data_IF_374738960167
#
_entry.id   IF_374738960167
#
_cell.length_a   1.000
_cell.length_b   1.000
_cell.length_c   1.000
_cell.angle_alpha   90.00
_cell.angle_beta   90.00
_cell.angle_gamma   90.00
#
_symmetry.space_group_name_H-M   'P 1'
#
loop_
_entity.id
_entity.type
_entity.pdbx_description
1 polymer ?
#
# COMPACT_ATOMS: atom_id res chain seq x y z
N UNK A 1 16.31 -27.22 -36.98
CA UNK A 1 17.64 -26.70 -36.35
C UNK A 1 17.95 -26.29 -35.47
N UNK A 2 18.51 -26.92 -34.09
CA UNK A 2 18.62 -26.31 -33.01
C UNK A 2 19.78 -25.19 -33.14
N UNK A 3 19.15 -24.24 -32.82
CA UNK A 3 19.90 -22.74 -32.71
C UNK A 3 20.99 -22.91 -31.39
N UNK A 4 22.34 -23.08 -31.51
CA UNK A 4 23.06 -23.64 -30.25
C UNK A 4 22.78 -21.82 -29.20
N UNK A 5 22.57 -22.13 -28.22
CA UNK A 5 22.20 -21.44 -26.41
C UNK A 5 23.49 -20.07 -27.17
N UNK A 6 22.91 -18.97 -26.99
CA UNK A 6 23.88 -17.52 -26.87
C UNK A 6 24.88 -17.87 -26.08
N UNK A 7 25.72 -17.87 -26.34
CA UNK A 7 27.23 -18.27 -25.47
C UNK A 7 27.12 -17.03 -23.89
N UNK A 8 26.77 -17.54 -22.94
CA UNK A 8 26.79 -16.97 -21.41
C UNK A 8 27.81 -15.96 -21.29
N UNK A 9 27.62 -14.62 -21.23
CA UNK A 9 28.55 -13.47 -21.67
C UNK A 9 28.51 -12.56 -20.32
N UNK A 10 29.07 -12.87 -19.27
CA UNK A 10 29.03 -12.54 -17.67
C UNK A 10 29.80 -11.07 -17.83
N UNK A 11 30.60 -10.23 -18.41
CA UNK A 11 31.16 -9.76 -19.00
C UNK A 11 30.77 -8.76 -19.51
N UNK A 12 29.82 -8.58 -20.36
CA UNK A 12 29.34 -7.73 -21.27
C UNK A 12 27.99 -7.00 -20.01
N UNK A 13 28.84 -5.51 -19.95
CA UNK A 13 27.52 -4.46 -19.53
C UNK A 13 26.07 -4.52 -20.50
N UNK A 14 24.85 -5.18 -19.88
CA UNK A 14 23.49 -5.19 -20.32
C UNK A 14 22.49 -4.00 -19.89
N UNK A 15 21.74 -3.13 -20.35
CA UNK A 15 20.78 -2.56 -20.19
C UNK A 15 19.77 -3.76 -19.14
N UNK A 16 19.49 -2.88 -18.18
CA UNK A 16 18.60 -3.13 -17.27
C UNK A 16 17.46 -2.69 -16.94
N UNK A 17 16.24 -2.86 -15.85
CA UNK A 17 15.64 -2.38 -14.88
C UNK A 17 14.79 -3.29 -13.94
N UNK A 18 14.27 -2.76 -12.96
CA UNK A 18 14.02 -3.26 -11.51
C UNK A 18 12.57 -3.58 -12.42
N UNK A 19 12.11 -4.82 -11.21
CA UNK A 19 10.83 -5.23 -11.67
C UNK A 19 10.34 -5.27 -9.92
N UNK A 20 11.43 -5.26 -9.18
CA UNK A 20 11.34 -5.35 -7.46
C UNK A 20 12.80 -4.49 -7.32
N UNK A 21 12.43 -3.73 -6.29
CA UNK A 21 13.97 -2.83 -5.64
C UNK A 21 13.38 -2.34 -4.25
N UNK A 22 14.47 -3.15 -3.56
CA UNK A 22 14.14 -3.17 -1.98
C UNK A 22 13.00 -3.24 -1.28
N UNK A 23 12.27 -4.43 -1.69
CA UNK A 23 10.84 -4.16 -1.45
C UNK A 23 11.34 -5.16 -0.20
N UNK A 24 9.89 -4.98 0.88
CA UNK A 24 10.77 -5.66 2.37
C UNK A 24 9.13 -7.49 1.92
N UNK A 25 10.66 -7.98 2.69
CA UNK A 25 9.79 -9.67 2.83
C UNK A 25 9.75 -10.35 4.14
N UNK A 26 8.84 -10.91 4.04
CA UNK A 26 8.49 -11.87 5.61
C UNK A 26 8.19 -13.05 5.65
N UNK A 27 9.19 -14.12 5.28
CA UNK A 27 8.74 -15.41 5.67
C UNK A 27 7.60 -16.00 6.14
N UNK A 28 6.44 -16.21 5.74
CA UNK A 28 5.30 -16.09 6.20
C UNK A 28 5.35 -17.93 7.01
N UNK A 29 4.68 -18.58 7.91
CA UNK A 29 5.09 -19.54 8.60
C UNK A 29 4.51 -20.77 7.72
N UNK A 30 4.60 -21.63 7.09
CA UNK A 30 4.21 -22.89 6.66
C UNK A 30 3.96 -23.96 7.77
N UNK A 31 3.09 -25.11 7.07
CA UNK A 31 2.53 -26.28 7.98
C UNK A 31 3.95 -26.80 8.41
N UNK A 32 4.82 -26.88 7.83
CA UNK A 32 5.90 -27.66 7.59
C UNK A 32 7.27 -27.06 8.05
N UNK A 33 7.30 -25.93 9.08
CA UNK A 33 8.31 -25.03 9.57
C UNK A 33 8.75 -24.37 8.72
N UNK A 34 8.86 -24.35 7.62
CA UNK A 34 9.69 -22.98 6.34
C UNK A 34 8.32 -22.00 6.97
N UNK A 35 9.20 -21.05 5.88
CA UNK A 35 8.54 -19.74 5.51
C UNK A 35 9.05 -19.08 4.28
N UNK A 36 7.71 -18.85 3.66
CA UNK A 36 7.65 -18.33 2.65
C UNK A 36 7.22 -17.02 2.13
N UNK A 37 7.39 -16.13 1.34
CA UNK A 37 6.99 -15.20 0.92
C UNK A 37 6.91 -15.33 -0.56
N UNK A 38 5.42 -14.39 -0.31
CA UNK A 38 4.85 -14.50 -2.35
C UNK A 38 4.87 -13.20 -2.87
N UNK A 39 4.67 -12.86 -3.68
CA UNK A 39 4.98 -11.72 -4.47
C UNK A 39 4.32 -11.87 -6.21
N UNK A 40 3.03 -11.31 -6.38
CA UNK A 40 2.35 -11.64 -7.56
C UNK A 40 2.36 -10.91 -8.39
N UNK A 41 2.72 -11.04 -9.70
CA UNK A 41 3.15 -10.12 -10.39
C UNK A 41 2.45 -10.46 -12.11
N UNK A 42 1.43 -11.53 -12.19
CA UNK A 42 0.57 -11.75 -13.05
C UNK A 42 -0.36 -10.53 -13.14
N UNK A 43 -1.42 -10.77 -14.01
CA UNK A 43 -2.46 -10.11 -14.43
C UNK A 43 -2.35 -8.61 -14.90
N UNK A 44 -0.85 -8.43 -15.59
CA UNK A 44 -0.14 -6.93 -15.86
C UNK A 44 0.96 -6.42 -14.42
N UNK A 45 0.52 -7.08 -13.47
CA UNK A 45 1.34 -6.53 -12.09
C UNK A 45 2.82 -6.39 -12.52
N UNK A 46 2.99 -7.52 -13.08
CA UNK A 46 4.44 -6.85 -13.98
C UNK A 46 4.50 -5.86 -14.70
N UNK A 47 4.20 -5.22 -15.60
CA UNK A 47 4.14 -4.42 -16.37
C UNK A 47 3.83 -3.11 -15.28
N UNK A 48 3.00 -2.88 -14.22
CA UNK A 48 2.93 -2.24 -13.24
C UNK A 48 4.16 -1.85 -12.59
N UNK A 49 4.89 -2.78 -11.96
CA UNK A 49 6.11 -3.18 -11.20
C UNK A 49 7.18 -2.48 -12.21
N UNK A 50 7.29 -2.81 -13.56
CA UNK A 50 7.94 -2.14 -14.64
C UNK A 50 8.01 -0.47 -14.67
N UNK A 51 7.21 -0.07 -14.16
CA UNK A 51 6.42 1.11 -14.51
C UNK A 51 6.98 1.71 -13.17
N UNK A 52 6.46 1.35 -12.20
CA UNK A 52 6.75 2.10 -11.12
C UNK A 52 8.23 1.72 -9.87
N UNK A 53 8.52 0.71 -10.21
CA UNK A 53 9.92 0.74 -10.01
C UNK A 53 11.50 0.54 -10.74
N UNK A 54 10.75 0.36 -12.21
CA UNK A 54 11.99 0.62 -13.41
C UNK A 54 11.88 1.60 -13.73
N UNK A 55 10.58 2.48 -14.10
CA UNK A 55 10.01 3.47 -14.61
C UNK A 55 10.36 3.37 -15.94
N UNK A 56 9.90 2.24 -16.16
CA UNK A 56 9.85 1.98 -17.75
C UNK A 56 8.58 2.48 -18.51
N UNK A 57 8.85 3.27 -19.30
CA UNK A 57 7.69 3.70 -20.05
C UNK A 57 7.21 3.49 -21.67
N UNK A 58 8.00 2.64 -22.58
CA UNK A 58 8.34 2.30 -23.51
C UNK A 58 6.66 0.98 -23.56
N UNK A 59 6.02 1.31 -24.73
CA UNK A 59 4.92 0.14 -24.67
C UNK A 59 5.11 -0.92 -25.72
N UNK A 60 6.30 -0.66 -26.31
CA UNK A 60 6.07 -2.21 -27.39
C UNK A 60 6.84 -2.95 -25.86
N UNK A 61 7.95 -2.58 -25.15
CA UNK A 61 8.76 -3.16 -24.03
C UNK A 61 7.68 -4.02 -23.10
N UNK A 62 7.10 -3.04 -22.59
CA UNK A 62 5.67 -3.02 -21.84
C UNK A 62 5.15 -4.58 -22.31
N UNK A 63 4.56 -4.47 -23.32
CA UNK A 63 3.62 -5.45 -24.26
C UNK A 63 4.07 -6.55 -24.18
N UNK A 64 5.73 -6.86 -24.63
CA UNK A 64 6.45 -7.95 -23.97
C UNK A 64 6.40 -8.71 -22.80
N UNK A 65 6.41 -7.96 -21.94
CA UNK A 65 6.11 -8.55 -20.62
C UNK A 65 4.94 -9.24 -20.48
N UNK A 66 4.04 -8.92 -21.34
CA UNK A 66 2.63 -9.31 -21.09
C UNK A 66 2.40 -11.28 -21.58
N UNK A 67 3.57 -11.94 -21.97
CA UNK A 67 3.29 -13.12 -22.56
C UNK A 67 4.85 -14.11 -22.52
N UNK A 68 4.70 -15.24 -22.16
CA UNK A 68 6.19 -15.93 -21.79
C UNK A 68 7.07 -15.73 -23.06
N UNK A 69 6.30 -15.72 -24.16
CA UNK A 69 7.36 -15.35 -25.50
C UNK A 69 7.85 -14.47 -25.87
N UNK A 70 7.29 -13.40 -25.22
CA UNK A 70 7.75 -11.57 -25.19
C UNK A 70 8.37 -11.73 -24.61
N UNK A 71 8.32 -12.15 -23.11
CA UNK A 71 9.33 -11.77 -21.70
C UNK A 71 10.85 -12.75 -22.41
N UNK A 72 10.72 -13.51 -22.80
CA UNK A 72 11.85 -14.43 -23.50
C UNK A 72 12.40 -13.90 -25.00
N UNK A 73 11.79 -12.74 -25.28
CA UNK A 73 12.86 -12.35 -26.45
C UNK A 73 13.13 -10.73 -26.15
N UNK A 74 12.10 -9.87 -24.50
CA UNK A 74 13.36 -9.05 -23.55
C UNK A 74 14.21 -9.41 -22.90
N UNK A 75 14.16 -10.54 -22.08
CA UNK A 75 14.63 -10.71 -21.04
C UNK A 75 16.03 -11.53 -21.38
N UNK A 76 17.17 -11.32 -20.93
CA UNK A 76 18.19 -12.21 -21.30
C UNK A 76 18.92 -13.25 -20.32
N UNK A 77 18.99 -12.27 -18.64
CA UNK A 77 19.02 -12.89 -17.50
C UNK A 77 17.97 -12.24 -16.28
N UNK A 78 17.76 -12.67 -15.04
CA UNK A 78 17.26 -12.20 -13.97
C UNK A 78 18.29 -11.92 -13.45
N UNK A 79 18.57 -10.86 -12.83
CA UNK A 79 19.37 -10.66 -11.30
C UNK A 79 18.24 -10.34 -10.15
N UNK A 80 18.85 -11.28 -9.20
CA UNK A 80 17.69 -11.46 -7.85
C UNK A 80 19.10 -11.34 -6.75
N UNK A 81 18.86 -10.43 -5.88
CA UNK A 81 19.29 -10.36 -4.52
C UNK A 81 18.57 -10.37 -3.78
N UNK A 82 18.66 -11.02 -2.03
CA UNK A 82 17.90 -11.27 -0.82
C UNK A 82 18.60 -10.65 -0.02
N UNK A 83 18.62 -10.25 1.06
CA UNK A 83 19.21 -9.80 2.41
C UNK A 83 17.92 -10.24 3.21
N UNK A 84 18.43 -10.55 4.29
CA UNK A 84 18.16 -10.92 5.88
C UNK A 84 18.49 -10.33 7.34
N UNK A 85 17.83 -10.86 8.01
CA UNK A 85 18.37 -10.76 8.92
C UNK A 85 19.09 -12.01 9.28
N UNK A 86 19.35 -12.95 8.72
CA UNK A 86 20.38 -13.98 8.70
C UNK A 86 21.23 -14.42 6.84
N UNK A 87 22.20 -12.90 6.89
CA UNK A 87 22.86 -13.63 5.96
C UNK A 87 23.32 -14.25 5.61
N UNK A 88 23.91 -15.37 6.35
CA UNK A 88 24.50 -16.73 6.17
C UNK A 88 23.33 -18.10 5.78
N UNK A 89 22.22 -17.59 5.73
CA UNK A 89 21.14 -18.59 5.29
C UNK A 89 20.73 -18.73 3.89
N UNK A 90 20.64 -19.49 3.60
CA UNK A 90 20.01 -19.77 1.76
C UNK A 90 18.45 -19.37 1.94
N UNK A 91 18.09 -18.93 0.65
CA UNK A 91 16.51 -18.89 0.42
C UNK A 91 16.58 -19.50 -1.23
N UNK A 92 15.80 -20.31 -1.04
CA UNK A 92 15.02 -20.41 -3.00
C UNK A 92 14.27 -19.66 -3.34
N UNK A 93 14.70 -18.78 -4.62
CA UNK A 93 14.27 -17.94 -5.58
C UNK A 93 13.08 -18.49 -6.69
N UNK A 94 11.81 -18.52 -6.56
CA UNK A 94 11.48 -18.74 -7.39
C UNK A 94 10.76 -17.54 -8.70
N UNK A 95 10.92 -17.73 -9.68
CA UNK A 95 9.56 -16.61 -10.58
C UNK A 95 8.99 -17.56 -11.53
N UNK A 96 7.96 -18.07 -11.46
CA UNK A 96 7.56 -19.28 -12.39
C UNK A 96 6.07 -18.33 -13.12
N UNK A 97 6.26 -19.03 -14.31
CA UNK A 97 5.26 -18.81 -15.03
C UNK A 97 4.26 -19.27 -15.25
N UNK A 98 2.93 -18.89 -15.73
CA UNK A 98 1.45 -19.27 -15.13
C UNK A 98 1.57 -20.88 -16.49
N UNK A 99 0.70 -21.16 -16.02
CA UNK A 99 0.34 -22.61 -16.97
C UNK A 99 -0.95 -21.92 -17.77
N UNK A 100 -1.44 -22.74 -19.38
CA UNK A 100 -2.34 -22.45 -19.87
C UNK A 100 -3.92 -23.45 -18.64
N UNK A 101 -3.45 -24.90 -18.86
CA UNK A 101 -3.87 -25.71 -18.35
C UNK A 101 -4.38 -25.75 -16.72
N UNK A 102 -3.07 -25.56 -15.87
CA UNK A 102 -3.29 -25.32 -14.55
C UNK A 102 -2.27 -24.52 -14.14
N UNK A 103 -3.36 -23.49 -13.68
CA UNK A 103 -2.47 -21.56 -13.72
C UNK A 103 -0.91 -22.12 -12.55
N UNK A 104 -1.04 -22.64 -11.98
CA UNK A 104 0.06 -22.91 -10.68
C UNK A 104 1.01 -24.39 -10.90
N UNK A 105 0.70 -24.96 -11.35
CA UNK A 105 1.31 -26.15 -11.41
C UNK A 105 1.70 -26.82 -12.98
N UNK A 106 1.49 -25.70 -14.49
CA UNK A 106 1.91 -26.10 -15.60
C UNK A 106 2.69 -25.53 -16.02
N UNK A 107 2.98 -24.38 -15.82
CA UNK A 107 4.46 -23.24 -16.24
C UNK A 107 5.53 -23.44 -15.52
N UNK A 108 6.83 -23.43 -16.42
CA UNK A 108 8.05 -22.83 -16.00
C UNK A 108 8.60 -23.16 -14.96
N UNK A 109 9.08 -22.99 -14.17
CA UNK A 109 10.02 -22.10 -13.22
C UNK A 109 11.32 -21.75 -12.60
N UNK A 110 11.37 -20.55 -13.10
CA UNK A 110 12.92 -20.02 -13.12
C UNK A 110 13.23 -20.18 -12.19
N UNK A 111 14.57 -20.99 -11.29
CA UNK A 111 14.67 -20.74 -10.12
C UNK A 111 16.10 -20.39 -9.52
N UNK A 112 16.51 -20.17 -8.48
CA UNK A 112 17.58 -20.49 -8.04
C UNK A 112 17.82 -20.52 -6.60
N UNK A 113 19.05 -20.77 -5.87
CA UNK A 113 19.12 -20.72 -4.56
C UNK A 113 20.31 -20.01 -4.19
N UNK A 114 20.27 -18.52 -3.32
CA UNK A 114 21.33 -18.14 -3.13
C UNK A 114 21.41 -17.55 -1.29
N UNK A 115 22.45 -17.11 -1.03
CA UNK A 115 22.60 -16.66 0.30
C UNK A 115 21.82 -15.27 0.21
N UNK A 116 21.37 -15.29 1.64
CA UNK A 116 20.67 -13.95 2.31
C UNK A 116 21.28 -12.83 2.59
N UNK A 117 22.75 -12.91 2.24
CA UNK A 117 23.59 -11.50 1.83
C UNK A 117 23.56 -10.42 1.56
N UNK A 118 22.80 -10.12 -0.05
CA UNK A 118 22.18 -8.98 -0.69
C UNK A 118 23.02 -9.17 -1.87
N UNK A 119 24.49 -10.23 -2.05
CA UNK A 119 24.62 -10.50 -3.27
C UNK A 119 23.97 -10.96 -4.69
N UNK A 120 23.90 -10.26 -5.68
CA UNK A 120 23.22 -10.41 -6.84
C UNK A 120 23.66 -12.39 -7.39
N UNK A 121 22.55 -13.00 -7.42
CA UNK A 121 22.76 -14.44 -8.70
C UNK A 121 21.85 -13.66 -9.36
N UNK A 122 22.37 -14.55 -10.87
CA UNK A 122 21.97 -14.97 -12.06
C UNK A 122 21.02 -15.54 -12.82
N UNK A 123 19.90 -15.72 -13.20
CA UNK A 123 19.40 -16.65 -13.77
C UNK A 123 19.28 -16.58 -15.12
N UNK A 124 19.48 -17.29 -16.07
CA UNK A 124 19.94 -17.20 -17.60
C UNK A 124 18.79 -17.62 -18.11
N UNK A 125 17.83 -17.35 -18.56
CA UNK A 125 17.08 -17.51 -19.78
C UNK A 125 16.83 -18.50 -20.72
N UNK A 126 18.26 -18.73 -21.42
CA UNK A 126 19.00 -19.87 -21.91
C UNK A 126 19.30 -21.02 -21.45
N UNK A 127 18.94 -21.18 -20.23
CA UNK A 127 19.38 -22.52 -19.56
C UNK A 127 17.70 -23.32 -19.22
N UNK A 128 16.57 -22.77 -19.62
CA UNK A 128 15.15 -22.75 -19.52
C UNK A 128 14.90 -23.39 -21.01
N UNK A 129 13.88 -24.00 -20.79
CA UNK A 129 13.34 -24.45 -22.25
C UNK A 129 11.32 -24.27 -21.74
N UNK A 130 11.46 -23.20 -23.10
CA UNK A 130 9.29 -22.94 -22.65
C UNK A 130 8.64 -24.39 -22.92
N UNK A 131 7.65 -24.59 -22.55
CA UNK A 131 6.75 -25.29 -22.76
C UNK A 131 5.32 -24.61 -23.12
N UNK A 132 4.62 -25.69 -24.17
CA UNK A 132 3.49 -25.49 -24.84
C UNK A 132 2.38 -24.77 -23.58
N UNK A 133 2.63 -25.26 -22.60
CA UNK A 133 1.67 -25.02 -21.40
C UNK A 133 2.05 -23.81 -20.81
N UNK A 134 3.08 -23.10 -20.95
CA UNK A 134 3.56 -22.01 -20.49
C UNK A 134 2.90 -20.77 -21.11
N UNK A 135 1.93 -19.64 -20.36
CA UNK A 135 1.42 -18.57 -20.49
C UNK A 135 1.78 -17.62 -20.33
N UNK A 136 2.00 -17.10 -19.30
CA UNK A 136 1.96 -15.23 -18.70
C UNK A 136 3.45 -15.45 -17.93
N UNK A 137 4.40 -14.53 -17.39
CA UNK A 137 4.64 -14.41 -16.15
C UNK A 137 3.95 -14.28 -15.30
N UNK A 138 4.13 -15.05 -14.02
CA UNK A 138 3.24 -15.31 -12.94
C UNK A 138 3.65 -14.94 -12.09
N UNK A 139 4.17 -15.36 -10.65
CA UNK A 139 4.55 -15.16 -9.36
C UNK A 139 6.15 -15.45 -9.16
N UNK A 140 6.65 -14.72 -8.09
CA UNK A 140 7.79 -14.68 -6.98
C UNK A 140 7.48 -15.28 -6.05
N UNK A 141 8.45 -16.17 -6.17
CA UNK A 141 8.32 -16.82 -4.19
C UNK A 141 9.66 -16.60 -3.67
N UNK A 142 9.79 -16.68 -2.49
CA UNK A 142 11.21 -16.66 -1.97
C UNK A 142 11.06 -17.69 -0.78
N UNK A 143 11.38 -19.31 -0.74
CA UNK A 143 11.34 -20.09 0.45
C UNK A 143 12.56 -20.17 1.56
N UNK A 144 12.78 -20.02 2.21
CA UNK A 144 13.30 -19.99 3.59
C UNK A 144 13.29 -21.02 4.57
N UNK A 145 14.42 -21.74 5.06
CA UNK A 145 14.19 -23.04 5.29
C UNK A 145 13.72 -22.74 6.93
N UNK A 146 13.82 -21.48 7.50
CA UNK A 146 12.51 -21.21 8.36
C UNK A 146 12.13 -20.02 8.24
N UNK A 147 10.51 -20.09 9.31
CA UNK A 147 9.63 -18.85 8.89
C UNK A 147 10.29 -18.05 9.55
N UNK A 148 9.30 -16.59 9.92
CA UNK A 148 9.92 -14.97 9.83
C UNK A 148 10.97 -14.40 9.68
N UNK A 149 11.54 -14.92 8.69
CA UNK A 149 12.61 -14.50 8.07
C UNK A 149 12.40 -12.85 7.43
N UNK A 150 12.73 -11.66 8.19
CA UNK A 150 12.58 -10.60 7.64
C UNK A 150 13.77 -10.07 6.63
N UNK A 151 13.30 -9.54 5.82
CA UNK A 151 14.80 -8.26 4.70
C UNK A 151 14.15 -7.43 3.55
N UNK A 152 14.98 -7.66 2.67
CA UNK A 152 14.72 -6.94 1.00
C UNK A 152 14.65 -8.07 0.41
N UNK A 153 13.89 -7.58 -1.33
CA UNK A 153 14.41 -8.45 -2.27
C UNK A 153 14.49 -7.45 -3.68
N UNK A 154 15.66 -7.43 -4.08
CA UNK A 154 15.46 -7.07 -5.43
C UNK A 154 15.71 -8.10 -6.50
N UNK A 155 15.18 -7.69 -7.76
CA UNK A 155 14.91 -8.22 -9.17
C UNK A 155 15.32 -7.25 -9.88
N UNK A 156 16.08 -7.85 -10.81
CA UNK A 156 16.63 -7.19 -12.33
C UNK A 156 15.89 -8.08 -13.29
N UNK A 157 15.71 -7.22 -14.49
CA UNK A 157 15.66 -7.84 -15.72
C UNK A 157 16.69 -7.19 -16.75
N UNK A 158 17.70 -8.14 -16.96
CA UNK A 158 18.40 -7.95 -18.04
C UNK A 158 17.86 -8.12 -19.21
N UNK A 159 18.69 -6.70 -20.22
CA UNK A 159 17.91 -7.16 -21.52
C UNK A 159 18.50 -7.96 -22.54
N UNK A 160 18.24 -8.35 -23.47
CA UNK A 160 18.61 -8.87 -24.67
C UNK A 160 19.27 -7.85 -25.83
N UNK A 161 20.47 -8.15 -26.55
CA UNK A 161 20.30 -7.18 -27.44
C UNK A 161 19.36 -6.52 -28.37
N UNK A 162 19.35 -5.19 -28.72
CA UNK A 162 18.97 -4.08 -29.38
C UNK A 162 17.61 -3.53 -28.52
N UNK A 163 17.59 -3.89 -26.92
CA UNK A 163 16.69 -3.18 -26.06
C UNK A 163 17.63 -2.54 -25.12
N UNK A 164 16.67 -1.07 -24.86
CA UNK A 164 17.38 -0.45 -24.17
C UNK A 164 16.26 0.02 -22.51
N UNK A 165 16.99 0.36 -21.62
CA UNK A 165 16.26 0.35 -20.45
C UNK A 165 16.20 2.25 -19.93
N UNK A 166 15.50 2.69 -19.16
CA UNK A 166 15.55 3.80 -18.71
C UNK A 166 16.99 4.37 -17.95
N UNK A 167 17.01 5.60 -18.10
CA UNK A 167 18.46 5.55 -16.60
C UNK A 167 17.87 4.95 -15.29
N UNK A 168 18.73 4.41 -14.43
CA UNK A 168 18.26 4.13 -12.97
C UNK A 168 18.16 5.23 -12.57
N UNK A 169 17.25 5.23 -11.53
CA UNK A 169 17.32 7.02 -10.78
C UNK A 169 17.02 6.16 -9.59
N UNK A 170 17.95 6.84 -8.54
CA UNK A 170 18.57 6.41 -7.26
C UNK A 170 17.29 6.93 -6.40
N UNK A 171 16.87 6.13 -5.28
CA UNK A 171 16.39 6.21 -3.92
C UNK A 171 16.84 7.19 -3.17
N UNK A 172 17.02 8.42 -2.77
CA UNK A 172 17.34 8.71 -1.46
C UNK A 172 17.03 8.18 -0.14
N UNK A 173 17.98 8.24 0.92
CA UNK A 173 17.39 8.11 2.31
C UNK A 173 16.12 9.30 2.56
N UNK A 174 15.31 8.72 2.89
CA UNK A 174 14.09 9.73 3.54
C UNK A 174 13.95 10.16 4.80
N UNK A 175 14.25 11.07 5.03
CA UNK A 175 14.76 11.88 6.37
C UNK A 175 13.19 12.10 6.86
N UNK A 176 12.91 11.29 7.55
CA UNK A 176 10.97 11.88 8.09
C UNK A 176 11.17 13.13 9.24
N UNK A 177 12.17 14.17 9.97
CA UNK A 177 12.04 14.90 10.32
C UNK A 177 12.55 16.01 10.06
N UNK A 178 12.84 16.15 8.42
CA UNK A 178 13.11 16.78 7.42
C UNK A 178 11.84 18.20 7.83
N UNK A 179 12.61 19.20 7.41
CA UNK A 179 11.24 20.51 6.66
C UNK A 179 10.69 19.79 5.49
N UNK A 180 11.09 19.27 4.15
CA UNK A 180 10.34 19.17 3.38
C UNK A 180 9.42 18.01 3.77
N UNK A 181 10.07 16.49 4.47
CA UNK A 181 9.57 15.56 4.46
C UNK A 181 7.89 15.96 5.80
N UNK A 182 8.12 17.15 6.47
CA UNK A 182 6.84 17.25 6.99
C UNK A 182 6.10 18.71 6.46
N UNK A 183 6.50 19.18 5.78
CA UNK A 183 6.00 20.29 4.57
C UNK A 183 5.10 19.25 3.57
N UNK A 184 5.52 17.74 3.10
CA UNK A 184 5.30 16.81 2.52
C UNK A 184 3.57 16.61 3.22
N UNK A 185 4.15 16.23 4.43
CA UNK A 185 2.80 15.59 5.24
C UNK A 185 2.09 16.70 5.63
N UNK A 186 2.28 17.71 5.45
CA UNK A 186 1.38 19.24 5.75
C UNK A 186 0.09 19.14 4.73
N UNK A 187 0.68 18.93 3.85
CA UNK A 187 -0.26 18.85 2.01
C UNK A 187 -1.46 18.14 2.83
N UNK A 188 -1.31 16.94 3.06
CA UNK A 188 -2.59 15.66 3.36
C UNK A 188 -3.98 16.27 4.34
N UNK A 189 -3.90 17.70 4.99
CA UNK A 189 -5.03 18.42 5.75
C UNK A 189 -5.74 18.50 4.63
N UNK A 190 -6.90 18.00 3.84
CA UNK A 190 -7.99 18.44 3.08
C UNK A 190 -8.23 19.69 3.55
N UNK A 191 -8.92 18.90 4.72
CA UNK A 191 -9.87 19.65 5.88
C UNK A 191 -9.72 19.89 7.25
N UNK A 192 -9.61 20.55 8.27
CA UNK A 192 -9.27 20.44 9.20
C UNK A 192 -11.05 20.07 10.00
N UNK A 193 -12.15 20.37 9.20
CA UNK A 193 -13.24 20.77 9.79
C UNK A 193 -13.36 20.83 11.63
N UNK A 194 -15.08 20.32 11.76
CA UNK A 194 -14.70 20.27 13.23
C UNK A 194 -14.27 19.54 13.84
N UNK A 195 -12.99 19.73 15.12
CA UNK A 195 -12.53 19.10 15.68
C UNK A 195 -12.95 19.09 16.97
N UNK A 196 -13.81 18.65 17.00
CA UNK A 196 -14.51 18.69 18.54
C UNK A 196 -14.51 17.43 18.80
N UNK A 197 -15.16 16.48 18.03
CA UNK A 197 -15.24 15.36 18.83
C UNK A 197 -13.87 14.23 18.98
N UNK A 198 -12.81 14.65 18.24
CA UNK A 198 -11.05 14.35 18.19
C UNK A 198 -10.46 14.79 19.54
N UNK A 199 -10.69 16.26 19.75
CA UNK A 199 -10.54 16.80 20.81
C UNK A 199 -11.13 16.36 22.07
N UNK A 200 -12.59 15.58 22.37
CA UNK A 200 -13.01 15.35 22.70
C UNK A 200 -12.13 13.56 23.75
N UNK A 201 -12.09 12.85 22.58
CA UNK A 201 -10.94 12.01 22.32
C UNK A 201 -9.51 11.58 23.08
N UNK A 202 -9.35 12.70 22.60
CA UNK A 202 -7.90 13.02 22.87
C UNK A 202 -7.98 13.66 24.30
N UNK A 203 -8.68 14.54 24.71
CA UNK A 203 -8.80 14.74 26.06
C UNK A 203 -9.15 13.79 27.22
N UNK A 204 -9.78 12.53 26.81
CA UNK A 204 -10.32 11.32 27.18
C UNK A 204 -9.35 10.63 27.82
N UNK A 205 -8.51 10.45 26.46
CA UNK A 205 -7.03 9.57 26.67
C UNK A 205 -6.06 10.31 27.46
N UNK A 206 -5.62 10.97 27.31
CA UNK A 206 -4.75 11.98 28.67
C UNK A 206 -5.37 12.30 29.78
N UNK A 207 -6.56 11.96 30.50
CA UNK A 207 -7.55 11.98 31.38
C UNK A 207 -7.21 10.58 31.23
N UNK A 208 -6.67 9.64 30.85
CA UNK A 208 -6.23 7.68 31.45
C UNK A 208 -7.26 7.14 31.19
N UNK A 209 -8.59 7.54 30.59
CA UNK A 209 -9.51 7.01 30.22
C UNK A 209 -9.55 6.11 28.77
N UNK A 210 -10.22 4.92 29.08
CA UNK A 210 -10.46 4.15 27.91
C UNK A 210 -10.72 4.59 26.66
N UNK A 211 -10.25 5.03 25.31
CA UNK A 211 -10.23 5.34 23.99
C UNK A 211 -10.48 4.13 22.94
N UNK A 212 -11.56 4.49 21.86
CA UNK A 212 -11.34 3.25 20.96
C UNK A 212 -11.11 3.83 19.85
N UNK A 213 -10.22 3.70 18.76
CA UNK A 213 -9.88 3.67 17.07
C UNK A 213 -10.07 2.56 16.69
N UNK A 214 -10.90 2.99 15.52
CA UNK A 214 -11.68 2.20 14.80
C UNK A 214 -11.07 2.28 13.04
N UNK A 215 -10.76 1.62 12.38
CA UNK A 215 -10.47 1.92 10.74
C UNK A 215 -11.43 1.15 9.77
N UNK A 216 -12.28 1.55 9.39
CA UNK A 216 -12.89 0.66 8.32
C UNK A 216 -12.76 1.13 6.56
N UNK A 217 -12.14 0.16 6.10
CA UNK A 217 -11.77 0.49 4.50
C UNK A 217 -11.91 -0.55 4.00
N UNK A 218 -11.26 -1.04 2.62
CA UNK A 218 -10.92 -1.88 1.93
C UNK A 218 -9.07 -2.28 2.12
N UNK A 219 -8.28 -2.67 0.84
CA UNK A 219 -7.52 -3.48 1.03
C UNK A 219 -6.55 -2.46 1.80
N UNK A 220 -6.02 -1.64 1.55
CA UNK A 220 -5.25 -0.43 2.11
C UNK A 220 -5.71 -0.54 3.70
N UNK A 221 -7.02 -0.35 4.00
CA UNK A 221 -7.30 -0.64 5.66
C UNK A 221 -6.83 -2.17 6.08
N UNK A 222 -7.10 -3.10 5.41
CA UNK A 222 -6.59 -4.61 5.74
C UNK A 222 -5.06 -4.64 6.09
N UNK A 223 -4.19 -3.71 5.27
CA UNK A 223 -2.86 -3.75 5.25
C UNK A 223 -2.39 -4.10 4.22
N UNK A 224 -2.91 -4.30 3.22
CA UNK A 224 -1.99 -4.65 1.52
C UNK A 224 -1.07 -4.20 1.21
N UNK A 225 0.13 -5.01 1.08
CA UNK A 225 0.97 -4.25 0.81
C UNK A 225 2.06 -3.98 1.94
N UNK A 226 1.64 -4.21 3.41
CA UNK A 226 2.43 -3.96 4.31
C UNK A 226 2.80 -5.06 4.83
N UNK A 227 3.83 -5.46 5.66
CA UNK A 227 4.84 -6.53 5.80
C UNK A 227 5.90 -6.47 7.01
N UNK A 228 5.31 -7.04 8.49
CA UNK A 228 4.08 -7.97 8.00
C UNK A 228 2.99 -7.17 8.42
N UNK A 229 1.96 -7.63 7.07
CA UNK A 229 0.81 -7.01 7.45
C UNK A 229 -0.32 -6.62 8.72
N UNK A 230 -0.10 -7.01 9.93
CA UNK A 230 -0.59 -6.70 11.19
C UNK A 230 0.32 -5.75 11.90
N UNK A 231 1.37 -5.49 11.41
CA UNK A 231 2.16 -4.70 12.32
C UNK A 231 2.51 -3.14 11.74
N UNK A 232 2.88 -3.57 10.35
CA UNK A 232 3.38 -2.50 9.28
C UNK A 232 2.50 -1.48 8.91
N UNK A 233 0.95 -2.35 8.80
CA UNK A 233 0.10 -1.26 7.69
C UNK A 233 0.07 0.20 8.80
N UNK A 234 -0.94 1.16 7.96
CA UNK A 234 -0.92 2.24 8.76
C UNK A 234 -1.63 2.35 9.75
N UNK A 235 -3.28 1.36 9.34
CA UNK A 235 -4.02 1.55 11.17
C UNK A 235 -3.09 1.16 12.00
N UNK A 236 -2.55 0.43 12.02
CA UNK A 236 -1.80 0.31 13.53
C UNK A 236 -0.91 0.73 13.97
N UNK A 237 -0.21 1.53 12.66
CA UNK A 237 0.81 2.56 13.40
C UNK A 237 0.33 3.91 13.50
N UNK A 238 -0.77 4.21 12.99
CA UNK A 238 -1.62 5.18 13.09
C UNK A 238 -1.85 4.69 15.08
N UNK A 239 -2.80 4.15 14.93
CA UNK A 239 -2.71 3.73 16.56
C UNK A 239 -1.95 4.09 16.96
N UNK A 240 -0.35 3.43 17.10
CA UNK A 240 0.60 3.32 17.64
C UNK A 240 1.22 5.25 18.19
N UNK A 241 0.93 5.82 16.75
CA UNK A 241 1.08 6.98 17.27
C UNK A 241 0.81 8.19 18.03
N UNK A 242 -0.75 7.74 17.89
CA UNK A 242 -1.92 8.23 18.84
C UNK A 242 -1.63 8.39 20.19
N UNK A 243 -1.90 6.60 20.54
CA UNK A 243 -1.18 5.81 21.98
C UNK A 243 0.00 6.44 22.67
N UNK A 244 1.05 6.89 21.61
CA UNK A 244 2.22 7.51 22.02
C UNK A 244 2.43 9.10 22.53
N UNK A 245 1.34 9.79 21.65
CA UNK A 245 1.54 10.94 21.53
C UNK A 245 0.26 11.60 22.96
N UNK A 246 -0.61 10.77 23.42
CA UNK A 246 -2.03 10.74 23.58
C UNK A 246 -2.23 10.37 24.80
N UNK A 247 -1.63 8.96 24.97
CA UNK A 247 -1.96 8.22 26.16
C UNK A 247 -1.26 8.11 27.61
N UNK A 248 -1.47 8.23 28.27
CA UNK A 248 -1.02 8.03 29.63
C UNK A 248 -0.63 7.08 30.00
N UNK A 249 -1.18 5.72 29.62
CA UNK A 249 -1.45 4.63 30.71
C UNK A 249 -1.84 3.43 29.77
N UNK A 250 -1.44 3.29 28.46
CA UNK A 250 -1.77 2.40 27.16
C UNK A 250 -3.23 1.91 27.19
N UNK A 251 -4.08 3.23 27.45
CA UNK A 251 -5.75 3.34 27.67
C UNK A 251 -6.06 3.78 25.92
N UNK A 252 -5.50 3.02 25.09
CA UNK A 252 -6.16 3.03 23.74
C UNK A 252 -6.31 1.55 23.63
N UNK A 253 -7.54 1.34 22.81
CA UNK A 253 -7.58 0.33 21.83
C UNK A 253 -7.86 0.45 20.51
N UNK A 254 -7.57 -0.73 19.53
CA UNK A 254 -7.35 -0.68 18.09
C UNK A 254 -8.53 -1.60 17.66
N UNK A 255 -9.30 -1.15 16.26
CA UNK A 255 -10.18 -2.01 15.90
C UNK A 255 -9.99 -2.18 14.46
N UNK A 256 -9.72 -2.94 13.75
CA UNK A 256 -9.07 -2.72 12.16
C UNK A 256 -10.13 -3.39 11.87
N UNK A 257 -11.02 -3.02 10.49
CA UNK A 257 -12.34 -3.69 9.69
C UNK A 257 -11.90 -3.54 7.95
N UNK A 258 -10.49 -3.53 8.00
CA UNK A 258 -10.15 -3.69 6.19
C UNK A 258 -10.66 -4.80 5.68
N UNK A 259 -11.17 -5.00 4.70
CA UNK A 259 -11.63 -5.97 3.64
C UNK A 259 -11.13 -5.97 2.46
N UNK A 260 -10.36 -6.59 1.67
CA UNK A 260 -9.93 -6.34 0.79
C UNK A 260 -10.64 -6.60 -0.50
N UNK A 261 -10.89 -5.80 -1.87
CA UNK A 261 -11.71 -5.42 -2.90
C UNK A 261 -13.22 -4.94 -2.64
N UNK A 262 -13.07 -4.40 -1.41
CA UNK A 262 -14.52 -3.97 -1.09
C UNK A 262 -15.00 -2.52 -1.45
N UNK A 263 -16.15 -2.12 -1.77
CA UNK A 263 -16.43 -0.85 -1.52
C UNK A 263 -17.15 -0.25 -0.28
N UNK A 264 -17.71 0.57 -0.12
CA UNK A 264 -17.93 1.58 1.21
C UNK A 264 -19.83 1.20 1.05
N UNK A 265 -20.10 0.40 0.34
CA UNK A 265 -21.49 -0.49 0.54
C UNK A 265 -21.11 -1.74 1.20
N UNK A 266 -20.21 -2.68 0.85
CA UNK A 266 -20.50 -3.42 2.27
C UNK A 266 -19.81 -3.44 3.31
N UNK A 267 -19.12 -2.21 3.39
CA UNK A 267 -18.36 -1.09 4.71
C UNK A 267 -19.80 -0.88 4.99
N UNK A 268 -20.53 -0.41 4.68
CA UNK A 268 -21.35 0.10 5.55
C UNK A 268 -22.42 -1.02 6.31
N UNK A 269 -22.40 -2.57 5.27
CA UNK A 269 -23.15 -3.14 5.44
C UNK A 269 -22.74 -4.02 6.96
N UNK A 270 -21.29 -4.24 7.05
CA UNK A 270 -20.83 -4.93 7.69
C UNK A 270 -20.09 -4.33 9.16
N UNK A 271 -20.46 -2.94 8.87
CA UNK A 271 -20.15 -1.44 9.94
C UNK A 271 -20.47 -2.33 11.59
N UNK A 272 -21.65 -2.65 11.76
CA UNK A 272 -21.71 -3.57 13.16
C UNK A 272 -21.45 -4.47 13.45
N UNK A 273 -21.30 -5.78 12.41
CA UNK A 273 -19.96 -6.74 12.94
C UNK A 273 -19.13 -6.98 12.96
N UNK A 274 -18.11 -5.89 12.37
CA UNK A 274 -16.60 -5.77 12.05
C UNK A 274 -16.68 -4.73 13.22
N UNK A 275 -16.96 -3.53 13.32
CA UNK A 275 -16.72 -2.42 13.49
C UNK A 275 -17.10 -1.94 15.62
N UNK A 276 -18.52 -2.19 15.39
CA UNK A 276 -19.41 -2.26 16.88
C UNK A 276 -19.22 -4.03 17.46
N UNK A 277 -18.81 -4.88 16.85
CA UNK A 277 -19.26 -6.19 17.20
C UNK A 277 -20.05 -6.36 18.53
N UNK A 278 -19.39 -7.04 19.47
CA UNK A 278 -20.67 -7.48 20.45
C UNK A 278 -20.28 -6.20 22.19
N UNK A 279 -20.32 -4.44 21.13
CA UNK A 279 -20.88 -3.66 22.19
C UNK A 279 -19.57 -3.09 21.92
N UNK A 280 -18.39 -2.85 21.40
CA UNK A 280 -17.46 -2.13 21.41
C UNK A 280 -18.22 -0.79 20.56
N UNK A 281 -17.22 0.46 21.18
CA UNK A 281 -18.21 2.40 21.33
C UNK A 281 -16.82 2.89 21.01
N UNK A 282 -15.96 2.90 19.30
CA UNK A 282 -15.41 3.68 19.47
C UNK A 282 -15.60 4.96 19.12
N UNK A 283 -14.47 5.55 19.32
CA UNK A 283 -14.48 6.91 19.68
C UNK A 283 -14.40 8.48 18.41
N UNK A 284 -13.15 7.12 17.73
CA UNK A 284 -12.92 7.61 16.30
C UNK A 284 -12.99 6.86 15.17
N UNK A 285 -13.52 7.00 14.29
CA UNK A 285 -13.64 6.12 13.20
C UNK A 285 -12.75 6.48 12.26
N UNK A 286 -11.91 6.24 11.39
CA UNK A 286 -11.29 6.37 10.40
C UNK A 286 -12.33 5.61 9.11
N UNK A 287 -12.20 6.44 8.09
CA UNK A 287 -13.14 5.59 6.90
C UNK A 287 -12.08 6.03 5.55
N UNK A 288 -11.92 4.45 5.13
CA UNK A 288 -11.23 4.60 3.59
C UNK A 288 -11.68 3.95 2.43
N UNK A 289 -12.12 4.43 1.65
CA UNK A 289 -12.76 4.23 0.62
C UNK A 289 -12.44 4.44 -0.74
N UNK A 290 -11.63 5.57 -0.45
CA UNK A 290 -11.56 6.55 -2.28
C UNK A 290 -10.76 5.49 -3.46
N UNK A 291 -10.30 4.63 -2.85
CA UNK A 291 -9.91 3.77 -3.89
C UNK A 291 -10.48 2.82 -4.24
N UNK A 292 -11.70 2.18 -3.59
CA UNK A 292 -13.08 1.19 -4.06
C UNK A 292 -13.86 1.42 -4.30
N UNK A 293 -14.13 2.32 -4.60
CA UNK A 293 -15.81 3.18 -4.46
C UNK A 293 -16.06 3.68 -6.08
N UNK A 294 -15.02 3.15 -6.90
CA UNK A 294 -15.14 3.27 -8.62
C UNK A 294 -16.91 2.32 -8.84
N UNK A 295 -16.29 0.47 -7.94
CA UNK A 295 -17.51 0.16 -8.34
C UNK A 295 -18.82 0.22 -7.76
N UNK A 296 -19.10 1.25 -6.96
CA UNK A 296 -19.92 1.58 -6.11
C UNK A 296 -21.39 2.27 -7.24
N UNK A 297 -22.35 1.10 -7.27
CA UNK A 297 -23.20 1.53 -8.10
C UNK A 297 -23.94 2.85 -7.85
N UNK A 298 -23.74 3.36 -6.27
CA UNK A 298 -24.68 4.09 -5.87
C UNK A 298 -23.92 5.81 -5.67
N UNK A 299 -22.78 5.66 -6.52
CA UNK A 299 -22.01 6.77 -6.81
C UNK A 299 -21.87 7.87 -5.33
N UNK A 300 -21.29 7.20 -4.32
CA UNK A 300 -20.96 7.72 -2.79
C UNK A 300 -22.28 7.84 -2.12
N UNK A 301 -23.44 7.62 -2.39
CA UNK A 301 -25.13 7.38 -2.02
C UNK A 301 -24.73 6.11 -0.36
N UNK A 302 -23.79 5.06 -0.79
CA UNK A 302 -23.46 4.16 0.35
C UNK A 302 -22.69 4.54 1.20
N UNK A 303 -21.04 5.80 0.69
CA UNK A 303 -20.29 6.35 1.54
C UNK A 303 -20.82 7.25 2.74
N UNK A 304 -21.44 8.02 2.35
CA UNK A 304 -22.31 9.12 2.94
C UNK A 304 -23.22 8.43 3.65
N UNK A 305 -23.94 7.21 3.35
CA UNK A 305 -25.01 6.34 4.52
C UNK A 305 -23.72 5.62 5.60
N UNK A 306 -22.89 5.17 5.17
CA UNK A 306 -22.02 5.16 6.13
C UNK A 306 -21.84 6.16 7.40
N UNK A 307 -21.27 7.19 6.66
CA UNK A 307 -20.61 8.27 7.51
C UNK A 307 -21.74 8.63 8.57
N UNK A 308 -23.13 8.72 8.06
CA UNK A 308 -24.21 9.31 9.19
C UNK A 308 -24.32 7.83 10.32
N UNK A 309 -24.17 6.49 9.30
CA UNK A 309 -24.50 5.47 10.19
C UNK A 309 -23.45 5.85 11.64
N UNK A 310 -22.36 6.28 11.37
CA UNK A 310 -21.28 6.48 12.46
C UNK A 310 -21.73 7.78 13.02
N UNK A 311 -22.17 9.24 12.48
CA UNK A 311 -22.07 10.09 13.50
C UNK A 311 -23.56 10.55 14.35
N UNK A 312 -24.71 9.02 13.81
CA UNK A 312 -25.88 8.71 14.95
C UNK A 312 -25.62 8.12 15.49
N UNK A 313 -24.37 7.66 15.97
CA UNK A 313 -24.00 6.47 17.48
C UNK A 313 -24.45 7.07 18.22
N UNK A 314 -25.11 7.25 19.57
CA UNK A 314 -25.39 7.49 20.81
C UNK A 314 -24.53 8.66 21.79
N UNK A 315 -23.49 7.88 21.51
CA UNK A 315 -21.89 8.62 22.09
C UNK A 315 -21.19 9.39 21.21
N UNK A 316 -21.50 9.62 19.79
CA UNK A 316 -21.16 10.79 19.15
C UNK A 316 -19.61 10.41 18.51
N UNK A 317 -19.28 9.52 18.32
CA UNK A 317 -17.81 9.39 17.73
C UNK A 317 -17.44 10.35 16.79
N UNK A 318 -16.04 10.70 16.77
CA UNK A 318 -15.37 11.50 15.47
C UNK A 318 -15.35 10.26 14.16
N UNK A 319 -15.45 11.39 13.31
CA UNK A 319 -15.27 10.57 11.63
C UNK A 319 -13.92 11.54 11.30
N UNK A 320 -13.53 10.65 10.96
CA UNK A 320 -12.17 11.02 9.60
C UNK A 320 -11.87 10.59 8.60
N UNK A 321 -12.46 11.06 7.47
CA UNK A 321 -12.10 10.59 5.65
C UNK A 321 -10.80 10.35 5.87
N UNK A 322 -10.55 9.40 4.88
CA UNK A 322 -9.05 9.26 4.45
C UNK A 322 -9.23 8.45 3.12
N UNK A 323 -8.74 9.52 2.04
CA UNK A 323 -8.90 9.66 0.78
C UNK A 323 -7.03 9.10 0.43
N UNK A 324 -6.84 7.42 0.39
CA UNK A 324 -5.93 6.89 -0.35
C UNK A 324 -5.56 7.06 -1.62
N UNK A 325 -4.45 6.70 -2.39
CA UNK A 325 -3.97 7.16 -3.83
C UNK A 325 -3.35 6.19 -4.52
N UNK A 326 -3.59 5.65 -5.84
CA UNK A 326 -3.44 4.23 -6.44
C UNK A 326 -1.98 4.83 -7.38
N UNK A 327 -0.71 4.23 -7.64
CA UNK A 327 0.66 4.64 -8.20
C UNK A 327 0.52 5.08 -9.60
N UNK A 328 -1.01 4.98 -10.13
CA UNK A 328 -1.57 6.47 -11.38
C UNK A 328 -1.96 7.53 -10.93
N UNK A 329 -2.05 8.05 -9.52
CA UNK A 329 -2.07 9.41 -8.94
C UNK A 329 -3.53 9.25 -9.03
N UNK A 330 -4.56 8.55 -8.98
CA UNK A 330 -6.04 8.55 -9.18
C UNK A 330 -6.31 7.55 -7.55
N UNK A 331 -8.01 8.62 -7.51
CA UNK A 331 -8.35 7.90 -6.74
C UNK A 331 -9.53 8.71 -6.83
N UNK A 332 -11.26 8.90 -5.59
CA UNK A 332 -12.17 9.39 -6.06
C UNK A 332 -12.38 10.74 -4.90
N UNK A 333 -11.41 11.06 -4.57
CA UNK A 333 -11.64 12.50 -3.62
C UNK A 333 -12.42 13.06 -3.76
N UNK A 334 -12.25 14.16 -5.01
CA UNK A 334 -13.67 14.73 -5.83
C UNK A 334 -14.82 14.13 -5.50
N UNK A 335 -15.12 12.97 -5.90
CA UNK A 335 -16.26 12.46 -5.29
C UNK A 335 -16.84 12.19 -4.63
N UNK A 336 -16.11 11.94 -3.29
CA UNK A 336 -16.46 11.72 -1.76
C UNK A 336 -16.01 13.12 -0.88
N UNK A 337 -15.41 14.19 -1.39
CA UNK A 337 -15.25 15.07 -0.20
C UNK A 337 -16.40 16.13 -0.09
N UNK A 338 -17.35 16.27 -0.88
CA UNK A 338 -18.70 16.90 -0.77
C UNK A 338 -19.34 16.57 0.63
N UNK A 339 -19.00 14.67 0.93
CA UNK A 339 -19.69 14.37 2.37
C UNK A 339 -19.03 15.13 3.32
N UNK A 340 -17.77 14.79 3.53
CA UNK A 340 -17.01 16.03 4.13
C UNK A 340 -17.12 17.15 4.95
N UNK A 341 -17.32 18.03 3.20
CA UNK A 341 -17.22 19.21 3.42
C UNK A 341 -18.59 19.72 4.14
N UNK A 342 -19.98 18.55 3.46
CA UNK A 342 -21.07 19.33 4.11
C UNK A 342 -21.47 18.61 5.41
N UNK A 343 -20.65 17.86 6.11
CA UNK A 343 -21.03 17.23 7.76
C UNK A 343 -19.43 18.19 8.39
N UNK A 344 -18.84 18.46 7.71
CA UNK A 344 -17.69 19.52 8.47
C UNK A 344 -16.82 18.69 9.04
N UNK A 345 -16.71 17.52 8.40
CA UNK A 345 -15.37 16.25 9.23
C UNK A 345 -14.36 16.70 8.29
N UNK A 346 -13.64 16.23 9.66
CA UNK A 346 -11.89 16.00 9.21
C UNK A 346 -11.62 14.76 7.80
N UNK A 347 -10.63 15.74 7.07
CA UNK A 347 -10.42 14.80 5.67
C UNK A 347 -8.54 15.07 5.59
N UNK A 348 -8.24 13.64 5.34
CA UNK A 348 -6.84 13.94 5.29
C UNK A 348 -6.57 13.02 3.56
N UNK A 349 -5.72 13.60 2.68
CA UNK A 349 -5.58 13.05 1.39
C UNK A 349 -4.55 13.00 0.99
N UNK A 350 -3.64 11.33 1.45
CA UNK A 350 -2.86 10.61 0.40
C UNK A 350 -2.32 11.21 -0.86
N UNK A 351 -3.26 11.49 -1.76
CA UNK A 351 -2.96 11.76 -2.95
C UNK A 351 -2.49 13.38 -3.12
N UNK A 352 -2.86 14.31 -2.30
CA UNK A 352 -2.11 15.80 -2.31
C UNK A 352 -0.64 15.52 -1.28
N UNK A 353 -1.26 14.98 -0.24
CA UNK A 353 0.53 14.49 0.30
C UNK A 353 1.55 14.60 -0.70
N UNK A 354 1.52 13.33 -1.58
CA UNK A 354 2.78 12.41 -1.95
C UNK A 354 2.78 12.52 -3.58
N UNK A 355 1.63 13.09 -4.55
CA UNK A 355 1.70 12.45 -5.49
C UNK A 355 2.60 14.00 -6.13
N UNK A 356 2.74 15.32 -5.69
CA UNK A 356 3.38 16.32 -6.28
C UNK A 356 4.83 15.73 -5.84
N UNK A 357 5.40 14.60 -4.99
CA UNK A 357 6.56 14.30 -5.15
C UNK A 357 7.24 13.34 -6.28
N UNK A 358 5.89 12.87 -6.86
CA UNK A 358 6.67 11.26 -7.83
C UNK A 358 6.73 12.56 -9.26
N UNK A 359 6.23 13.57 -9.56
CA UNK A 359 6.64 14.31 -10.76
C UNK A 359 7.86 14.65 -10.55
N UNK A 360 8.88 14.58 -9.44
CA UNK A 360 10.00 15.44 -9.38
C UNK A 360 10.99 14.75 -9.27
N UNK A 361 12.08 15.05 -10.50
CA UNK A 361 13.49 14.43 -10.13
C UNK A 361 14.35 14.15 -8.75
N UNK A 362 15.10 13.19 -9.03
CA UNK A 362 16.03 13.03 -7.51
C UNK A 362 16.55 14.57 -7.51
N UNK A 363 17.21 15.40 -8.31
CA UNK A 363 18.17 16.44 -8.68
C UNK A 363 17.12 17.48 -8.42
N UNK A 364 15.76 17.60 -8.46
CA UNK A 364 14.70 18.60 -8.29
C UNK A 364 14.11 18.62 -6.84
N UNK A 365 14.85 17.95 -5.82
CA UNK A 365 14.08 17.99 -4.25
C UNK A 365 13.22 16.80 -4.80
N UNK A 366 13.16 16.22 -4.94
CA UNK A 366 12.29 14.55 -4.62
C UNK A 366 12.91 14.06 -3.49
N UNK A 367 12.07 13.58 -2.70
CA UNK A 367 12.24 13.26 -1.23
C UNK A 367 11.37 12.00 -1.15
N UNK A 368 10.96 11.69 -2.42
CA UNK A 368 10.10 10.18 -1.72
C UNK A 368 9.86 10.07 -3.44
N UNK A 369 9.87 8.79 -4.16
CA UNK A 369 9.34 8.58 -5.19
C UNK A 369 8.48 7.04 -5.43
N UNK A 370 7.82 6.67 -6.41
CA UNK A 370 6.88 5.73 -6.09
C UNK A 370 7.30 4.43 -5.69
N UNK A 371 8.26 4.12 -5.76
CA UNK A 371 9.20 2.83 -5.48
C UNK A 371 9.23 2.35 -3.86
N UNK A 372 9.40 3.94 -3.50
CA UNK A 372 9.53 4.06 -1.95
C UNK A 372 8.30 4.26 -1.59
N UNK A 373 7.15 4.25 -2.42
CA UNK A 373 5.83 4.54 -1.54
C UNK A 373 4.68 3.36 -1.73
N UNK A 374 4.60 2.30 -3.36
CA UNK A 374 4.08 1.64 -2.72
C UNK A 374 4.74 0.14 -3.69
N UNK A 375 4.00 -0.48 -3.20
CA UNK A 375 4.39 -2.11 -3.17
C UNK A 375 3.59 -2.51 -4.43
N UNK A 376 2.99 -2.39 -5.22
CA UNK A 376 2.43 -2.05 -6.31
C UNK A 376 1.46 -1.01 -6.82
N UNK A 377 0.63 -1.57 -8.17
CA UNK A 377 -0.26 -0.35 -8.18
C UNK A 377 -1.35 -0.13 -7.24
N UNK A 378 -1.51 -0.75 -6.62
CA UNK A 378 -3.04 -0.34 -5.71
C UNK A 378 -2.52 -0.16 -4.00
N UNK A 379 -1.66 -0.70 -3.33
CA UNK A 379 -1.04 -0.68 -2.05
C UNK A 379 0.22 -0.09 -1.61
N UNK A 380 0.22 0.86 -0.80
CA UNK A 380 1.17 0.96 -0.40
C UNK A 380 2.41 0.10 0.11
N UNK A 381 3.95 0.26 0.66
CA UNK A 381 4.63 -0.40 1.04
C UNK A 381 4.80 -0.08 2.18
N UNK A 382 5.49 -0.48 3.55
CA UNK A 382 5.67 -0.41 4.86
C UNK A 382 6.20 1.45 5.11
N UNK A 383 6.96 1.64 3.59
CA UNK A 383 6.96 3.07 3.84
C UNK A 383 5.77 4.03 3.61
N UNK A 384 5.11 3.49 2.93
CA UNK A 384 3.94 4.07 2.45
C UNK A 384 2.96 4.03 3.56
N UNK A 385 2.74 3.03 3.83
CA UNK A 385 2.01 2.94 5.34
C UNK A 385 2.76 3.78 6.12
N UNK A 386 3.81 3.99 6.63
CA UNK A 386 4.32 4.88 7.71
C UNK A 386 3.87 6.30 7.45
N UNK A 387 3.97 6.56 5.85
CA UNK A 387 3.50 8.13 5.39
C UNK A 387 2.15 8.56 5.88
N UNK A 388 1.10 7.33 5.19
CA UNK A 388 0.01 7.61 5.98
C UNK A 388 -0.17 7.73 7.37
N UNK A 389 0.12 7.31 8.23
CA UNK A 389 0.08 7.02 9.58
C UNK A 389 0.61 8.57 9.87
N UNK A 390 1.75 8.81 9.71
CA UNK A 390 1.89 10.66 9.83
C UNK A 390 0.72 11.13 9.67
N UNK A 391 0.38 11.05 8.26
CA UNK A 391 -0.65 11.69 7.99
C UNK A 391 -1.68 12.64 8.48
N UNK A 392 -2.04 10.97 9.28
CA UNK A 392 -3.60 11.32 10.35
C UNK A 392 -2.73 11.46 11.51
N UNK A 393 -1.41 11.28 11.94
CA UNK A 393 -0.97 11.71 13.24
C UNK A 393 -0.83 13.79 13.06
N UNK A 394 -0.70 13.86 12.19
CA UNK A 394 -0.81 15.38 11.68
C UNK A 394 -2.42 16.05 12.04
N UNK A 395 -2.94 15.37 11.65
CA UNK A 395 -4.35 15.77 11.77
C UNK A 395 -4.54 15.75 13.25
N UNK A 396 -4.24 14.76 13.83
CA UNK A 396 -4.85 14.66 15.42
C UNK A 396 -4.15 15.85 16.04
N UNK A 397 -2.91 16.13 15.78
CA UNK A 397 -2.26 17.29 16.45
C UNK A 397 -2.59 18.39 16.17
N UNK A 398 -2.73 18.86 15.05
CA UNK A 398 -3.73 20.11 14.61
C UNK A 398 -4.90 20.26 15.22
N UNK A 399 -5.75 19.14 15.51
CA UNK A 399 -7.36 19.37 16.45
C UNK A 399 -7.17 19.19 17.83
N UNK A 400 -5.95 18.60 18.21
CA UNK A 400 -5.13 18.95 19.38
C UNK A 400 -5.01 20.30 19.94
N UNK A 401 -4.57 20.89 18.91
CA UNK A 401 -3.77 22.79 18.97
C UNK A 401 -4.80 23.63 18.62
N UNK A 402 -6.11 23.23 18.20
CA UNK A 402 -7.00 24.03 17.53
C UNK A 402 -7.76 24.72 18.74
N UNK A 403 -7.91 25.48 18.52
CA UNK A 403 -8.82 26.51 19.42
C UNK A 403 -10.47 25.66 19.57
N UNK A 404 -11.07 26.14 20.83
CA UNK A 404 -11.91 25.21 21.62
C UNK A 404 -13.58 25.49 20.59
N UNK A 405 -13.59 24.17 19.56
CA UNK A 405 -14.65 23.91 18.60
C UNK A 405 -15.97 24.32 19.10
N UNK A 406 -16.95 25.10 18.15
CA UNK A 406 -18.20 25.27 19.26
C UNK A 406 -18.77 23.87 19.45
N UNK A 407 -19.59 23.75 20.09
CA UNK A 407 -20.32 22.63 20.86
C UNK A 407 -21.63 22.45 19.70
N UNK A 408 -21.94 21.56 19.19
CA UNK A 408 -23.01 21.73 18.59
C UNK A 408 -23.05 21.08 16.87
N UNK A 409 -23.91 22.15 15.99
CA UNK A 409 -24.20 21.52 14.45
C UNK A 409 -22.46 21.83 13.89
N UNK A 410 -22.44 20.27 13.11
CA UNK A 410 -21.43 20.26 12.21
C UNK A 410 -21.56 20.92 11.49
N UNK A 411 -22.88 21.79 10.53
CA UNK A 411 -22.55 22.91 9.42
C UNK A 411 -23.66 23.96 10.24
N UNK A 412 -22.85 25.10 10.22
CA UNK A 412 -23.48 26.73 10.87
C UNK A 412 -24.87 26.91 10.20
N UNK A 413 -25.70 26.82 11.12
CA UNK A 413 -27.15 27.36 10.75
C UNK A 413 -28.25 26.01 10.82
N UNK A 414 -27.50 24.91 10.63
CA UNK A 414 -28.28 23.69 10.42
C UNK A 414 -28.40 22.68 11.33
N UNK A 415 -29.69 22.01 11.97
CA UNK A 415 -29.30 21.17 13.02
C UNK A 415 -28.97 19.53 12.62
N UNK A 416 -28.50 19.27 13.29
CA UNK A 416 -28.22 17.66 13.41
C UNK A 416 -28.69 16.74 12.89
N UNK A 417 -30.70 17.05 13.24
CA UNK A 417 -31.59 16.14 12.48
C UNK A 417 -31.83 16.80 10.78
N UNK A 418 -31.31 18.36 10.61
CA UNK A 418 -31.39 18.52 9.22
C UNK A 418 -30.18 18.31 8.67
N UNK A 419 -28.86 18.20 9.04
CA UNK A 419 -27.95 17.94 8.10
C UNK A 419 -27.86 16.16 7.71
N UNK A 420 -28.20 15.77 8.89
CA UNK A 420 -28.67 13.87 8.74
C UNK A 420 -29.42 13.46 8.26
N UNK A 421 -30.57 14.74 7.69
CA UNK A 421 -31.65 14.37 6.43
C UNK A 421 -31.61 14.45 5.06
N UNK A 422 -30.50 15.59 4.89
CA UNK A 422 -29.69 15.89 3.47
C UNK A 422 -29.43 14.77 2.40
N UNK A 423 -29.46 14.68 1.30
CA UNK A 423 -28.52 13.90 0.92
C UNK A 423 -28.05 14.71 -0.71
N UNK A 424 -26.49 14.28 -0.30
CA UNK A 424 -25.69 14.56 -1.24
C UNK A 424 -25.52 13.70 -3.07
N UNK A 425 -26.12 12.19 -2.78
CA UNK A 425 -25.60 11.71 -3.86
C UNK A 425 -27.81 10.91 -4.65
#
# INVERSE_FOLDING_TARGET
MTGSAAPKDPEKARPFFYILKDKDIFGERQKDGTGIQFIYESDGRLINSAQITGNVTDKEELTLLETVEGFGRLVHSIGVSVETDRPEETAEFVFQMYGKKDLYGGGTNLTTSLKCDGMEHRIYLSDYRWTEDDHVPGQIKILFAAPERMGKVSVRLFLNDGYEAPPEEEDLFIDMHSEEYCGMISRSLLQLGNPYRIRKAIEKSKAGKEVTLAYIGGSITQGAGAIPIHTECYAYKSFQLFQNRFSTQNNVRFIKAGVGGTPSELGMIRFDRDVLREGERPDIVVIEFAVNDEGDETKGVCYESLVRKVLKLPWKPAVVLLFSVFANDWNLQERLRPVGDLYDLPMVSILNAVTPQFSLKCGEGRILSKNQFFYDMFHPNNTGHTIMADCLQYLFERCDAAEPARVGTFVEGMTEEQILSEKLF
#
